data_IF_769173404142
#
_entry.id   IF_769173404142
#
_cell.length_a   1.000
_cell.length_b   1.000
_cell.length_c   1.000
_cell.angle_alpha   90.00
_cell.angle_beta   90.00
_cell.angle_gamma   90.00
#
_symmetry.space_group_name_H-M   'P 1'
#
loop_
_entity.id
_entity.type
_entity.pdbx_description
1 polymer ?
#
# COMPACT_ATOMS: atom_id res chain seq x y z
N UNK A 1 1.66 3.18 -15.06
CA UNK A 1 0.50 3.45 -14.87
C UNK A 1 -0.42 4.41 -15.44
N UNK A 2 -1.02 4.21 -15.05
CA UNK A 2 -2.70 5.58 -15.75
C UNK A 2 -3.41 5.27 -14.55
N UNK A 3 -3.48 7.08 -13.63
CA UNK A 3 -4.49 6.85 -13.21
C UNK A 3 -5.76 7.89 -13.65
N UNK A 4 -6.56 7.39 -13.56
CA UNK A 4 -7.92 8.28 -13.34
C UNK A 4 -8.82 8.24 -12.70
N UNK A 5 -9.51 9.55 -12.77
CA UNK A 5 -10.57 9.63 -11.08
C UNK A 5 -11.55 9.74 -11.55
N UNK A 6 -12.67 9.29 -11.85
CA UNK A 6 -14.00 9.87 -12.37
C UNK A 6 -15.12 8.27 -11.24
N UNK A 7 -16.37 8.75 -11.95
CA UNK A 7 -17.74 7.44 -11.83
C UNK A 7 -17.24 6.32 -12.30
N UNK A 8 -17.16 5.46 -11.06
CA UNK A 8 -17.41 3.83 -11.46
C UNK A 8 -18.56 3.96 -11.33
N UNK A 9 -18.97 2.31 -12.43
CA UNK A 9 -20.05 1.65 -12.34
C UNK A 9 -20.29 0.74 -11.36
N UNK A 10 -21.60 0.30 -10.74
CA UNK A 10 -21.52 -0.67 -9.77
C UNK A 10 -20.75 -1.75 -10.34
N UNK A 11 -21.22 -2.34 -11.79
CA UNK A 11 -20.62 -3.80 -11.96
C UNK A 11 -19.40 -3.76 -12.47
N UNK A 12 -18.31 -2.64 -12.87
CA UNK A 12 -16.73 -2.76 -12.98
C UNK A 12 -16.19 -3.01 -11.81
N UNK A 13 -16.14 -2.81 -10.41
CA UNK A 13 -15.24 -3.40 -9.69
C UNK A 13 -15.34 -5.05 -9.69
N UNK A 14 -16.69 -5.75 -9.63
CA UNK A 14 -16.69 -7.05 -10.12
C UNK A 14 -16.38 -7.91 -10.84
N UNK A 15 -15.76 -7.41 -12.28
CA UNK A 15 -14.63 -7.55 -13.24
C UNK A 15 -13.71 -7.14 -13.01
N UNK A 16 -12.95 -6.62 -12.03
CA UNK A 16 -11.41 -5.78 -11.63
C UNK A 16 -10.54 -6.97 -11.26
N UNK A 17 -9.60 -7.31 -11.76
CA UNK A 17 -8.13 -8.08 -11.40
C UNK A 17 -7.73 -7.83 -10.20
N UNK A 18 -7.73 -6.41 -9.67
CA UNK A 18 -7.97 -6.26 -8.22
C UNK A 18 -8.53 -5.15 -7.61
N UNK A 19 -8.79 -5.53 -6.43
CA UNK A 19 -9.67 -4.13 -5.58
C UNK A 19 -9.15 -3.87 -4.25
N UNK A 20 -8.56 -2.26 -3.89
CA UNK A 20 -7.95 -2.05 -3.28
C UNK A 20 -9.08 -1.18 -2.19
N UNK A 21 -8.65 -0.95 -0.89
CA UNK A 21 -9.40 -0.02 0.05
C UNK A 21 -8.30 0.54 0.72
N UNK A 22 -8.51 1.94 1.11
CA UNK A 22 -7.41 2.70 1.63
C UNK A 22 -7.81 3.35 2.76
N UNK A 23 -7.61 3.25 3.93
CA UNK A 23 -7.91 4.27 4.96
C UNK A 23 -6.97 4.71 5.73
N UNK A 24 -7.31 6.13 6.42
CA UNK A 24 -6.07 6.95 7.39
C UNK A 24 -5.56 5.41 8.24
N UNK A 25 -6.24 5.15 8.85
CA UNK A 25 -6.27 4.00 9.84
C UNK A 25 -5.66 2.44 9.75
N UNK A 26 -5.96 2.38 8.52
CA UNK A 26 -5.93 0.45 8.02
C UNK A 26 -5.00 0.26 7.14
N UNK A 27 -4.04 1.28 6.53
CA UNK A 27 -3.74 1.55 5.53
C UNK A 27 -4.49 1.16 4.30
N UNK A 28 -3.42 0.14 3.19
CA UNK A 28 -3.94 -0.15 2.05
C UNK A 28 -4.70 -1.77 2.28
N UNK A 29 -5.47 -2.02 1.79
CA UNK A 29 -5.42 -3.46 1.75
C UNK A 29 -6.18 -4.04 0.49
N UNK A 30 -5.87 -5.29 0.31
CA UNK A 30 -6.28 -5.61 -0.91
C UNK A 30 -7.91 -6.44 -0.74
N UNK A 31 -8.86 -6.50 -1.25
CA UNK A 31 -10.13 -6.80 -1.39
C UNK A 31 -10.29 -8.26 -2.04
N UNK A 32 -9.79 -9.40 -1.76
CA UNK A 32 -10.16 -10.77 -2.32
C UNK A 32 -11.51 -11.38 -2.62
N UNK A 33 -12.10 -10.87 -2.22
CA UNK A 33 -13.72 -11.39 -2.23
C UNK A 33 -14.55 -10.51 -2.12
N UNK A 34 -15.50 -9.91 -3.10
CA UNK A 34 -16.57 -9.67 -3.24
C UNK A 34 -17.69 -9.96 -3.50
N UNK A 35 -18.90 -9.66 -2.37
CA UNK A 35 -19.98 -10.63 -2.59
C UNK A 35 -20.24 -12.18 -2.46
N UNK A 36 -19.00 -12.81 -1.80
CA UNK A 36 -18.51 -13.91 -1.80
C UNK A 36 -17.89 -14.47 -3.19
N UNK A 37 -17.54 -13.79 -3.99
CA UNK A 37 -17.18 -14.05 -5.67
C UNK A 37 -15.80 -13.47 -4.95
N UNK A 38 -14.53 -14.12 -5.65
CA UNK A 38 -13.52 -14.22 -5.90
C UNK A 38 -13.04 -12.63 -6.59
N UNK A 39 -12.58 -11.67 -6.38
CA UNK A 39 -11.55 -10.74 -6.90
C UNK A 39 -10.44 -11.29 -8.22
N UNK A 40 -10.84 -11.22 -9.04
CA UNK A 40 -9.41 -11.77 -10.00
C UNK A 40 -9.19 -12.75 -9.53
N UNK A 41 -7.72 -13.29 -9.07
CA UNK A 41 -7.73 -14.62 -8.68
C UNK A 41 -7.79 -15.11 -7.46
N UNK A 42 -8.82 -14.42 -6.61
CA UNK A 42 -8.80 -14.39 -5.09
C UNK A 42 -7.88 -14.42 -4.42
N UNK A 43 -6.67 -13.38 -4.53
CA UNK A 43 -5.14 -13.43 -4.16
C UNK A 43 -4.75 -11.91 -4.27
N UNK A 44 -4.60 -11.24 -3.48
CA UNK A 44 -4.00 -9.54 -3.03
C UNK A 44 -2.79 -9.58 -4.78
N UNK A 45 -2.86 -9.17 -6.02
CA UNK A 45 -2.36 -8.84 -7.12
C UNK A 45 -1.36 -8.08 -6.90
N UNK A 46 -0.71 -7.85 -8.33
CA UNK A 46 0.98 -7.70 -8.67
C UNK A 46 0.84 -5.50 -7.98
N UNK A 47 -0.42 -5.17 -8.22
CA UNK A 47 -0.53 -3.61 -7.64
C UNK A 47 -0.48 -3.44 -6.03
N UNK A 48 -1.33 -4.37 -4.81
CA UNK A 48 -1.16 -4.48 -3.98
C UNK A 48 -0.02 -4.66 -3.93
N UNK A 49 1.49 -5.56 -4.14
CA UNK A 49 2.44 -6.13 -4.00
C UNK A 49 3.55 -5.04 -3.78
N UNK A 50 3.21 -4.27 -5.28
CA UNK A 50 4.18 -3.25 -5.79
C UNK A 50 3.78 -1.93 -4.37
N UNK A 51 2.80 -1.50 -4.07
CA UNK A 51 2.51 -0.92 -2.64
C UNK A 51 2.90 -1.14 -1.40
N UNK A 52 2.67 -2.49 -1.33
CA UNK A 52 3.74 -2.88 -0.10
C UNK A 52 5.47 -2.83 -0.17
N UNK A 53 5.78 -2.77 -0.90
CA UNK A 53 7.04 -2.82 -1.43
C UNK A 53 7.29 -1.33 -0.86
N UNK A 54 6.71 -0.85 -1.86
CA UNK A 54 6.99 0.86 -1.57
C UNK A 54 7.02 1.83 -0.29
N UNK A 55 5.97 1.44 0.41
CA UNK A 55 5.71 1.27 1.86
C UNK A 55 6.86 0.84 2.99
N UNK A 56 7.35 -0.19 2.49
CA UNK A 56 8.30 -1.00 3.36
C UNK A 56 9.80 -0.38 3.11
N UNK A 57 9.86 0.17 2.09
CA UNK A 57 11.55 1.03 2.00
C UNK A 57 10.92 2.01 2.24
N UNK A 58 9.82 3.09 2.42
CA UNK A 58 9.60 4.35 3.01
C UNK A 58 9.82 3.92 4.67
N UNK A 59 9.55 3.16 5.25
CA UNK A 59 9.26 2.70 6.57
C UNK A 59 10.72 2.74 6.44
N UNK A 60 11.73 1.97 5.98
CA UNK A 60 13.13 1.83 6.04
C UNK A 60 13.68 2.66 6.00
N UNK A 61 13.61 3.68 5.43
CA UNK A 61 13.75 5.24 5.09
C UNK A 61 14.30 5.98 6.51
N UNK A 62 12.87 6.15 6.80
CA UNK A 62 12.62 6.78 8.04
C UNK A 62 13.34 6.08 9.64
N UNK A 63 13.31 5.01 9.63
CA UNK A 63 13.94 4.48 10.61
C UNK A 63 15.77 4.86 10.52
N UNK A 64 16.48 4.63 9.37
CA UNK A 64 18.09 4.93 9.21
C UNK A 64 17.46 6.14 8.89
N UNK A 65 16.80 7.77 9.06
CA UNK A 65 17.25 8.71 9.07
C UNK A 65 17.12 8.83 10.66
N UNK A 66 16.11 8.60 10.64
CA UNK A 66 15.82 8.88 12.98
C UNK A 66 17.70 8.23 13.70
N UNK A 67 18.13 7.12 13.10
CA UNK A 67 19.39 6.41 13.65
C UNK A 67 20.17 7.42 13.01
N UNK A 68 20.29 7.81 11.75
CA UNK A 68 21.81 8.38 11.48
C UNK A 68 21.52 10.04 12.53
N UNK A 69 20.26 10.52 12.68
CA UNK A 69 20.04 11.98 13.75
C UNK A 69 20.25 11.31 15.10
N UNK A 70 20.28 10.37 15.64
CA UNK A 70 20.63 10.02 17.10
C UNK A 70 22.55 9.69 16.97
N UNK A 71 22.61 9.18 16.29
CA UNK A 71 23.69 8.87 16.09
C UNK A 71 24.45 9.80 16.22
N UNK A 72 24.65 11.11 15.11
CA UNK A 72 25.24 12.45 15.06
C UNK A 72 25.23 13.15 16.43
N UNK A 73 24.01 13.18 17.15
CA UNK A 73 24.16 13.59 18.52
C UNK A 73 25.01 13.35 19.65
N UNK A 74 25.12 11.97 19.36
CA UNK A 74 26.24 11.31 20.35
C UNK A 74 28.00 11.57 20.28
N UNK A 75 28.22 12.23 18.73
CA UNK A 75 29.56 12.41 18.37
C UNK A 75 29.99 14.34 18.56
N UNK A 76 28.68 14.98 19.46
CA UNK A 76 29.02 16.40 19.55
C UNK A 76 29.03 16.07 20.85
N UNK A 77 28.53 15.34 22.21
CA UNK A 77 28.89 15.47 23.13
C UNK A 77 30.31 14.68 23.79
N UNK A 78 31.41 14.43 23.15
CA UNK A 78 32.29 13.70 23.18
C UNK A 78 33.60 14.73 22.95
#
# INVERSE_FOLDING_TARGET
>A
MRFEAREIAEAEPREADEILVTSATKEVLAVVALDGKPVGGGKPGPVYAAYQRAKQRAKQREVQALRAAAAGLQEVEK
#
